data_IF_734029228466
#
_entry.id   IF_734029228466
#
_cell.length_a   1.000
_cell.length_b   1.000
_cell.length_c   1.000
_cell.angle_alpha   90.00
_cell.angle_beta   90.00
_cell.angle_gamma   90.00
#
_symmetry.space_group_name_H-M   'P 1'
#
loop_
_entity.id
_entity.type
_entity.pdbx_description
1 polymer ?
#
# COMPACT_ATOMS: atom_id res chain seq x y z
N UNK A 1 -33.70 -22.05 -0.24
CA UNK A 1 -33.94 -23.47 -0.33
C UNK A 1 -33.13 -24.37 0.40
N UNK A 2 -33.75 -25.76 1.02
CA UNK A 2 -32.82 -26.61 1.81
C UNK A 2 -31.50 -27.21 0.80
N UNK A 3 -31.18 -28.69 1.14
CA UNK A 3 -29.85 -29.08 0.63
C UNK A 3 -30.73 -30.10 -0.66
N UNK A 4 -31.94 -30.34 -0.41
CA UNK A 4 -33.11 -31.17 -1.34
C UNK A 4 -33.74 -30.10 -2.69
N UNK A 5 -33.26 -29.04 -2.69
CA UNK A 5 -33.78 -27.97 -3.43
C UNK A 5 -34.88 -27.35 -3.12
N UNK A 6 -35.66 -27.76 -2.20
CA UNK A 6 -37.06 -27.63 -1.75
C UNK A 6 -37.24 -26.23 -1.08
N UNK A 7 -38.69 -25.25 -1.22
CA UNK A 7 -38.72 -23.93 -0.44
C UNK A 7 -38.18 -24.03 0.79
N UNK A 8 -37.84 -23.09 1.72
CA UNK A 8 -37.96 -23.02 3.18
C UNK A 8 -38.60 -21.66 3.45
N UNK A 9 -39.15 -21.47 4.81
CA UNK A 9 -39.71 -20.15 5.45
C UNK A 9 -38.63 -20.08 6.23
N UNK A 10 -38.53 -18.79 6.69
CA UNK A 10 -37.47 -18.56 7.72
C UNK A 10 -38.63 -17.35 8.77
N UNK A 11 -38.88 -18.09 10.64
CA UNK A 11 -39.13 -17.04 10.94
C UNK A 11 -38.29 -17.08 12.72
N UNK A 12 -38.63 -16.41 13.54
CA UNK A 12 -38.39 -15.78 14.29
C UNK A 12 -39.12 -16.47 15.52
N UNK A 13 -38.62 -17.23 16.45
CA UNK A 13 -39.82 -18.41 17.22
C UNK A 13 -39.67 -17.79 18.90
N UNK A 14 -39.17 -16.62 19.01
CA UNK A 14 -39.06 -15.83 20.33
C UNK A 14 -39.24 -14.25 20.31
N UNK A 15 -40.61 -13.86 21.21
CA UNK A 15 -40.49 -12.45 21.16
C UNK A 15 -39.30 -11.57 21.77
N UNK A 16 -38.39 -12.16 22.54
CA UNK A 16 -37.03 -11.46 22.91
C UNK A 16 -36.30 -11.96 21.93
N UNK A 17 -36.14 -12.79 20.75
CA UNK A 17 -35.41 -12.62 19.81
C UNK A 17 -33.31 -13.64 20.41
N UNK A 18 -33.94 -14.83 20.26
CA UNK A 18 -33.09 -15.96 20.73
C UNK A 18 -32.93 -17.06 19.87
N UNK A 19 -33.80 -16.99 18.77
CA UNK A 19 -33.77 -18.50 17.83
C UNK A 19 -34.31 -18.22 16.59
N UNK A 20 -34.17 -18.77 15.76
CA UNK A 20 -34.36 -18.75 14.08
C UNK A 20 -34.92 -20.23 13.74
N UNK A 21 -36.34 -20.35 13.13
CA UNK A 21 -37.03 -21.70 12.39
C UNK A 21 -36.93 -21.59 11.19
N UNK A 22 -36.59 -22.41 10.88
CA UNK A 22 -36.19 -22.70 9.45
C UNK A 22 -37.69 -23.83 9.30
N UNK A 23 -38.17 -23.64 8.07
CA UNK A 23 -39.36 -24.57 8.32
C UNK A 23 -39.68 -24.75 6.24
N UNK A 24 -39.99 -26.13 6.10
CA UNK A 24 -40.75 -26.64 4.47
C UNK A 24 -41.69 -27.19 5.04
N UNK A 25 -42.53 -26.13 5.09
CA UNK A 25 -44.28 -26.65 5.31
C UNK A 25 -43.97 -27.11 6.35
N UNK A 26 -44.58 -28.64 7.00
CA UNK A 26 -45.03 -29.43 7.30
C UNK A 26 -43.50 -29.77 8.41
N UNK A 27 -42.61 -29.94 8.20
CA UNK A 27 -41.36 -29.93 8.90
C UNK A 27 -40.41 -29.31 9.38
N UNK A 28 -40.45 -29.26 10.89
CA UNK A 28 -39.31 -28.16 11.34
C UNK A 28 -37.94 -29.10 11.12
N UNK A 29 -36.51 -28.22 9.97
CA UNK A 29 -35.58 -28.53 9.67
C UNK A 29 -35.02 -28.25 10.75
N UNK A 30 -34.41 -28.95 11.56
CA UNK A 30 -33.58 -28.11 13.19
C UNK A 30 -32.39 -28.22 13.09
N UNK A 31 -32.33 -26.80 14.12
CA UNK A 31 -30.73 -25.92 14.48
C UNK A 31 -29.98 -24.97 13.65
N UNK A 32 -29.55 -24.35 14.13
CA UNK A 32 -29.30 -22.66 13.83
C UNK A 32 -28.05 -22.84 12.53
N UNK A 33 -27.37 -23.70 12.58
CA UNK A 33 -26.03 -24.65 11.91
C UNK A 33 -26.16 -24.78 10.69
N UNK A 34 -27.37 -25.00 10.71
CA UNK A 34 -27.98 -26.15 8.48
C UNK A 34 -27.84 -24.96 7.60
N UNK A 35 -26.64 -25.08 7.14
CA UNK A 35 -26.78 -23.86 5.30
C UNK A 35 -27.74 -24.10 4.92
N UNK A 36 -28.65 -22.69 4.51
CA UNK A 36 -29.80 -22.62 3.49
C UNK A 36 -29.27 -22.16 2.10
N UNK A 37 -29.78 -23.06 0.96
CA UNK A 37 -29.19 -21.91 0.04
C UNK A 37 -29.77 -21.17 -1.01
N UNK A 38 -29.63 -19.95 -1.40
CA UNK A 38 -30.23 -18.95 -1.97
C UNK A 38 -29.18 -18.99 -3.68
N UNK A 39 -29.99 -18.87 -4.74
CA UNK A 39 -29.76 -19.63 -6.13
C UNK A 39 -28.10 -19.94 -6.60
N UNK A 40 -28.28 -21.18 -5.66
CA UNK A 40 -27.38 -22.36 -4.92
C UNK A 40 -26.08 -21.72 -4.32
N UNK A 41 -26.32 -20.61 -3.77
CA UNK A 41 -25.25 -20.19 -2.66
C UNK A 41 -25.39 -20.16 -1.18
N UNK A 42 -24.54 -21.22 -0.62
CA UNK A 42 -24.65 -21.56 0.68
C UNK A 42 -24.59 -20.16 1.75
N UNK A 43 -25.53 -20.14 2.37
CA UNK A 43 -25.96 -19.32 3.10
C UNK A 43 -26.52 -19.86 4.71
N UNK A 44 -26.01 -18.65 5.98
CA UNK A 44 -26.71 -18.61 6.73
C UNK A 44 -27.52 -17.59 7.32
N UNK A 45 -28.90 -18.23 8.33
CA UNK A 45 -30.11 -16.85 8.83
C UNK A 45 -29.12 -17.12 10.00
N UNK A 46 -28.89 -15.63 10.44
CA UNK A 46 -29.17 -15.41 11.97
C UNK A 46 -30.29 -14.28 12.57
N UNK A 47 -30.83 -13.75 13.68
CA UNK A 47 -31.33 -13.15 13.93
C UNK A 47 -30.80 -11.32 13.88
N UNK A 48 -31.67 -10.46 12.84
CA UNK A 48 -30.80 -9.47 13.21
C UNK A 48 -31.24 -8.93 14.77
N UNK A 49 -30.63 -7.92 15.35
CA UNK A 49 -30.53 -6.93 16.36
C UNK A 49 -31.97 -6.51 16.90
N UNK A 50 -33.40 -6.16 15.68
CA UNK A 50 -34.58 -5.54 15.55
C UNK A 50 -35.45 -6.32 15.57
N UNK A 51 -35.13 -7.58 15.70
CA UNK A 51 -36.30 -8.67 15.31
C UNK A 51 -36.66 -9.09 13.89
N UNK A 52 -35.06 -9.00 13.14
CA UNK A 52 -35.84 -9.02 11.71
C UNK A 52 -34.74 -10.55 11.66
N UNK A 53 -34.81 -11.93 10.16
CA UNK A 53 -34.27 -12.20 9.70
C UNK A 53 -32.81 -12.18 9.29
N UNK A 54 -31.15 -11.84 9.14
CA UNK A 54 -30.44 -11.68 8.25
C UNK A 54 -30.23 -13.49 7.52
N UNK A 55 -30.00 -12.85 6.29
CA UNK A 55 -29.44 -13.81 5.65
C UNK A 55 -28.05 -13.88 4.80
N UNK A 56 -26.98 -14.17 5.04
CA UNK A 56 -25.79 -14.01 4.36
C UNK A 56 -24.97 -14.87 3.47
N UNK A 57 -24.23 -15.19 2.63
CA UNK A 57 -23.35 -16.03 2.11
C UNK A 57 -22.62 -16.73 3.27
N UNK A 58 -22.49 -17.83 3.27
CA UNK A 58 -21.59 -18.31 4.66
C UNK A 58 -19.91 -18.18 4.53
N UNK A 59 -19.77 -17.66 3.28
CA UNK A 59 -18.02 -16.91 2.94
C UNK A 59 -18.24 -15.81 3.73
N UNK A 60 -19.16 -15.06 4.16
CA UNK A 60 -19.48 -13.46 4.86
C UNK A 60 -19.18 -13.88 6.48
N UNK A 61 -19.87 -15.22 6.46
CA UNK A 61 -19.37 -16.08 7.87
C UNK A 61 -18.41 -16.28 8.46
N UNK A 62 -17.50 -16.45 7.81
CA UNK A 62 -16.47 -17.05 8.02
C UNK A 62 -15.43 -15.99 8.93
N UNK A 63 -15.66 -15.99 10.26
CA UNK A 63 -14.44 -15.28 11.15
C UNK A 63 -13.32 -16.22 11.16
N UNK A 64 -12.58 -15.99 11.22
CA UNK A 64 -10.87 -16.41 11.09
C UNK A 64 -10.79 -17.41 12.55
N UNK A 65 -10.60 -18.82 11.65
CA UNK A 65 -10.83 -20.19 12.92
C UNK A 65 -10.61 -19.72 14.78
N UNK A 66 -11.53 -19.32 15.02
CA UNK A 66 -11.67 -19.46 16.36
C UNK A 66 -11.78 -21.39 16.94
N UNK A 67 -10.81 -21.89 16.85
CA UNK A 67 -10.74 -22.79 17.21
C UNK A 67 -11.49 -23.06 18.90
N UNK A 68 -12.65 -23.32 18.99
CA UNK A 68 -12.88 -23.42 20.53
C UNK A 68 -11.96 -24.86 21.39
N UNK A 69 -11.60 -24.33 21.81
CA UNK A 69 -11.05 -25.27 22.73
C UNK A 69 -9.46 -24.63 23.85
N UNK A 70 -8.53 -24.08 23.58
CA UNK A 70 -7.97 -23.32 24.59
C UNK A 70 -8.30 -21.66 25.19
N UNK A 71 -8.32 -21.44 26.15
CA UNK A 71 -8.03 -19.74 26.03
C UNK A 71 -6.61 -19.69 25.84
N UNK A 72 -6.01 -19.55 24.95
CA UNK A 72 -4.65 -18.72 24.35
C UNK A 72 -4.59 -17.87 25.34
N UNK A 73 -3.49 -17.64 26.08
CA UNK A 73 -3.64 -16.21 26.82
C UNK A 73 -3.23 -15.20 25.81
N UNK A 74 -3.26 -14.06 25.47
CA UNK A 74 -2.42 -13.15 24.35
C UNK A 74 -1.20 -13.60 24.80
N UNK A 75 -0.05 -13.30 23.90
CA UNK A 75 1.48 -13.19 24.64
C UNK A 75 1.62 -11.83 24.49
N UNK A 76 2.22 -11.53 25.31
CA UNK A 76 3.10 -10.30 25.31
C UNK A 76 4.19 -10.14 24.69
N UNK A 77 4.86 -8.76 24.36
CA UNK A 77 6.13 -8.28 24.14
C UNK A 77 7.53 -9.47 25.16
N UNK A 78 6.93 -9.41 26.52
CA UNK A 78 8.12 -10.46 27.41
C UNK A 78 8.11 -11.76 26.94
N UNK A 79 6.88 -12.12 26.25
CA UNK A 79 6.90 -13.98 25.67
C UNK A 79 7.90 -13.65 24.25
N UNK A 80 8.31 -13.01 23.79
CA UNK A 80 9.26 -12.54 22.69
C UNK A 80 10.26 -12.07 23.03
N UNK A 81 10.76 -11.99 24.05
CA UNK A 81 11.84 -11.54 24.69
C UNK A 81 12.70 -10.04 24.31
N UNK A 82 11.78 -9.17 24.47
CA UNK A 82 11.61 -8.03 23.28
C UNK A 82 12.04 -7.81 22.32
N UNK A 83 11.87 -8.85 21.96
CA UNK A 83 12.16 -8.46 20.12
C UNK A 83 10.78 -8.45 19.40
N UNK A 84 10.59 -7.41 18.52
CA UNK A 84 9.86 -6.77 18.10
C UNK A 84 9.80 -7.32 16.72
N UNK A 85 11.09 -7.79 16.12
CA UNK A 85 11.33 -8.83 14.89
C UNK A 85 10.22 -10.12 15.33
N UNK A 86 10.65 -10.69 16.20
CA UNK A 86 10.26 -11.76 16.44
C UNK A 86 8.48 -11.53 16.64
N UNK A 87 8.32 -10.92 16.91
CA UNK A 87 6.36 -10.54 17.34
C UNK A 87 6.03 -10.45 16.13
N UNK A 88 7.05 -9.48 15.16
CA UNK A 88 6.17 -9.43 13.58
C UNK A 88 6.23 -11.02 12.56
N UNK A 89 7.47 -11.14 12.45
CA UNK A 89 8.04 -12.74 12.06
C UNK A 89 6.42 -13.96 12.62
N UNK A 90 6.64 -13.65 13.92
CA UNK A 90 4.97 -14.60 14.66
C UNK A 90 3.91 -14.18 13.89
N UNK A 91 3.21 -12.59 14.21
CA UNK A 91 2.08 -12.31 13.47
C UNK A 91 2.32 -12.35 11.92
N UNK A 92 2.97 -11.79 11.17
CA UNK A 92 3.02 -12.73 9.23
C UNK A 92 2.78 -14.47 9.15
N UNK A 93 3.80 -14.95 10.06
CA UNK A 93 3.54 -16.30 9.71
C UNK A 93 2.29 -17.00 9.96
N UNK A 94 1.53 -16.35 11.13
CA UNK A 94 -0.11 -16.16 11.29
C UNK A 94 -0.96 -16.55 10.49
N UNK A 95 -0.69 -15.00 9.75
CA UNK A 95 -1.43 -14.38 8.35
C UNK A 95 -1.30 -15.08 7.35
N UNK A 96 -2.25 -14.95 6.18
CA UNK A 96 -2.56 -15.38 4.88
C UNK A 96 -0.92 -14.92 4.18
N UNK A 97 -0.38 -14.16 4.18
CA UNK A 97 0.67 -13.66 3.53
C UNK A 97 2.14 -14.93 3.93
N UNK A 98 1.74 -15.70 5.27
CA UNK A 98 2.77 -16.76 5.29
C UNK A 98 4.23 -16.40 5.27
N UNK A 99 4.72 -15.19 5.26
CA UNK A 99 6.25 -14.74 4.85
C UNK A 99 6.49 -13.60 4.84
N UNK A 100 7.44 -13.11 5.52
CA UNK A 100 7.41 -11.27 5.19
C UNK A 100 7.83 -11.20 4.33
N UNK A 101 8.55 -11.58 3.14
CA UNK A 101 8.80 -11.94 1.78
C UNK A 101 7.39 -11.52 0.67
N UNK A 102 6.55 -12.31 1.20
CA UNK A 102 4.85 -12.22 0.36
C UNK A 102 4.46 -11.14 1.07
N UNK A 103 4.34 -10.30 2.13
CA UNK A 103 4.21 -9.42 3.17
C UNK A 103 4.51 -8.40 2.51
N UNK A 104 5.75 -8.25 1.57
CA UNK A 104 6.77 -7.38 1.31
C UNK A 104 6.15 -7.25 -0.18
N UNK A 105 5.95 -8.34 -0.90
CA UNK A 105 5.57 -8.07 -1.68
C UNK A 105 3.96 -7.68 -2.44
N UNK A 106 3.29 -8.25 -1.54
CA UNK A 106 1.53 -7.99 -1.66
C UNK A 106 1.43 -6.41 -1.11
N UNK A 107 1.96 -6.18 0.02
CA UNK A 107 2.24 -4.60 0.70
C UNK A 107 2.71 -3.47 -0.28
N UNK A 108 3.74 -3.26 -0.77
CA UNK A 108 4.59 -2.52 -1.52
C UNK A 108 3.96 -2.18 -2.96
N UNK A 109 4.19 -0.99 -2.60
CA UNK A 109 3.37 -0.17 -4.50
C UNK A 109 3.77 0.83 -5.23
N UNK A 110 4.37 -0.34 -5.79
CA UNK A 110 5.34 0.60 -6.97
C UNK A 110 4.73 1.88 -8.02
N UNK A 111 5.55 2.53 -8.65
CA UNK A 111 4.60 3.14 -9.86
C UNK A 111 4.55 2.15 -11.29
N UNK A 112 3.76 2.50 -11.89
CA UNK A 112 3.16 1.54 -13.09
C UNK A 112 4.64 1.69 -13.78
N UNK A 113 5.28 1.40 -14.83
CA UNK A 113 5.98 1.46 -16.08
C UNK A 113 5.55 2.50 -16.84
N UNK A 114 3.99 3.06 -17.42
CA UNK A 114 3.76 3.97 -18.10
C UNK A 114 4.01 5.51 -17.40
N UNK A 115 3.78 5.46 -16.17
CA UNK A 115 4.67 6.69 -15.37
C UNK A 115 5.54 6.95 -15.37
N UNK A 116 6.48 5.64 -15.29
CA UNK A 116 7.84 5.74 -15.59
C UNK A 116 8.61 6.05 -16.76
N UNK A 117 7.64 5.58 -18.18
CA UNK A 117 8.24 6.26 -19.10
C UNK A 117 7.64 7.96 -19.19
N UNK A 118 6.38 8.27 -18.63
CA UNK A 118 5.83 9.38 -19.10
C UNK A 118 6.91 10.25 -18.38
N UNK A 119 7.35 10.41 -17.10
CA UNK A 119 8.41 10.97 -16.60
C UNK A 119 9.45 10.72 -17.34
N UNK A 120 10.00 9.79 -18.73
CA UNK A 120 10.91 10.03 -19.34
C UNK A 120 11.98 9.57 -18.32
N UNK A 121 11.77 8.52 -17.10
CA UNK A 121 12.82 7.69 -16.33
C UNK A 121 13.81 8.85 -15.71
N UNK A 122 13.09 9.97 -14.98
CA UNK A 122 14.36 10.86 -14.45
C UNK A 122 13.59 11.54 -13.09
N UNK A 123 14.20 11.99 -11.94
CA UNK A 123 13.48 12.66 -11.19
C UNK A 123 12.65 13.79 -11.23
N UNK A 124 11.35 13.83 -10.10
CA UNK A 124 10.31 14.67 -10.73
C UNK A 124 11.01 16.11 -10.48
N UNK A 125 11.40 16.06 -9.46
CA UNK A 125 11.71 17.63 -8.40
C UNK A 125 13.26 17.27 -8.23
N UNK A 126 14.22 18.58 -8.43
CA UNK A 126 15.11 19.14 -7.81
C UNK A 126 15.42 18.88 -7.07
N UNK A 127 15.06 18.42 -6.11
CA UNK A 127 14.90 18.08 -4.73
C UNK A 127 15.88 17.15 -3.73
N UNK A 128 16.59 17.82 -2.37
CA UNK A 128 17.18 16.39 -1.78
C UNK A 128 17.01 16.46 0.10
N UNK A 129 17.27 15.37 0.13
CA UNK A 129 16.63 15.22 2.14
C UNK A 129 17.65 16.39 2.61
N UNK A 130 17.23 17.15 3.73
CA UNK A 130 18.45 17.73 4.85
C UNK A 130 17.38 18.00 6.23
N UNK A 131 18.48 18.92 6.95
CA UNK A 131 17.64 19.51 8.02
C UNK A 131 16.78 19.90 8.05
N UNK A 132 15.79 19.85 9.09
CA UNK A 132 14.78 20.82 9.40
C UNK A 132 14.55 22.25 9.24
N UNK A 133 15.94 22.32 9.54
CA UNK A 133 16.01 24.05 9.22
C UNK A 133 16.55 24.66 8.29
N UNK A 134 17.28 23.68 6.81
CA UNK A 134 17.57 23.97 6.12
C UNK A 134 16.78 24.04 4.80
N UNK A 135 15.45 22.99 5.25
CA UNK A 135 14.14 23.19 4.29
C UNK A 135 13.39 24.39 3.64
N UNK A 136 13.09 24.36 2.30
CA UNK A 136 12.79 25.33 1.41
C UNK A 136 14.31 26.11 1.34
N UNK A 137 15.13 26.17 1.62
CA UNK A 137 16.54 26.65 0.95
C UNK A 137 16.79 26.04 -0.06
N UNK A 138 17.58 26.92 -1.30
CA UNK A 138 18.26 26.44 -2.72
C UNK A 138 19.69 26.52 -2.35
N UNK A 139 20.33 25.56 -2.73
CA UNK A 139 21.73 25.63 -3.44
C UNK A 139 22.21 25.22 -4.79
N UNK A 140 22.37 25.65 -5.33
CA UNK A 140 22.96 25.26 -6.66
C UNK A 140 21.59 24.68 -7.75
N UNK A 141 20.53 25.34 -7.37
CA UNK A 141 19.51 24.93 -8.46
C UNK A 141 18.91 23.77 -7.93
N UNK A 142 18.92 23.45 -6.47
CA UNK A 142 18.37 22.14 -5.80
C UNK A 142 17.50 22.75 -4.34
N UNK A 143 16.42 22.51 -3.52
CA UNK A 143 16.02 22.54 -3.02
C UNK A 143 16.10 21.84 -2.10
N UNK A 144 16.07 22.13 -0.34
CA UNK A 144 16.31 20.99 0.69
C UNK A 144 14.71 20.34 0.94
N UNK A 145 15.11 19.55 1.01
CA UNK A 145 13.05 19.80 1.47
C UNK A 145 13.22 18.13 2.58
N UNK A 146 12.41 17.84 3.27
CA UNK A 146 11.66 16.74 3.57
C UNK A 146 11.10 15.89 2.66
N UNK A 147 10.49 14.57 3.11
CA UNK A 147 9.84 13.76 2.27
C UNK A 147 8.53 13.80 1.65
N UNK A 148 8.25 15.14 1.52
CA UNK A 148 7.08 15.52 0.96
C UNK A 148 7.47 15.82 -0.39
N UNK A 149 8.60 16.30 -0.92
CA UNK A 149 8.53 16.18 -2.39
C UNK A 149 8.88 14.96 -3.21
N UNK A 150 9.34 13.84 -2.66
CA UNK A 150 8.85 12.20 -2.93
C UNK A 150 7.45 12.05 -2.85
N UNK A 151 7.16 11.88 -1.70
CA UNK A 151 5.59 11.56 -1.95
C UNK A 151 4.74 12.00 -2.63
N UNK A 152 4.76 13.57 -2.89
CA UNK A 152 3.82 13.98 -3.85
C UNK A 152 4.68 13.70 -5.06
N UNK A 153 5.89 13.79 -5.78
CA UNK A 153 6.20 12.83 -6.91
C UNK A 153 5.59 11.60 -7.17
N UNK A 154 4.96 10.84 -6.21
CA UNK A 154 5.02 9.45 -6.33
C UNK A 154 3.31 9.65 -6.12
N UNK A 155 2.44 10.12 -5.10
CA UNK A 155 1.16 10.43 -5.30
C UNK A 155 0.67 11.16 -6.48
N UNK A 156 1.36 12.32 -7.08
CA UNK A 156 0.82 13.33 -8.09
C UNK A 156 0.90 12.70 -9.48
N UNK A 157 1.77 11.61 -9.56
CA UNK A 157 2.36 10.75 -11.17
C UNK A 157 1.23 9.56 -11.33
N UNK A 158 0.89 8.86 -9.57
CA UNK A 158 -0.07 7.60 -10.29
C UNK A 158 -1.34 7.78 -9.91
N UNK A 159 -1.70 9.05 -9.80
CA UNK A 159 -3.32 9.79 -9.44
C UNK A 159 -3.41 9.03 -7.84
N UNK A 160 -2.45 8.74 -7.06
CA UNK A 160 -3.12 8.06 -5.82
C UNK A 160 -3.14 9.80 -5.15
N UNK A 161 -4.62 9.31 -3.84
CA UNK A 161 -5.37 10.04 -3.18
C UNK A 161 -4.21 10.19 -1.83
N UNK A 162 -3.98 10.97 -1.31
CA UNK A 162 -3.64 10.92 -0.08
C UNK A 162 -4.48 10.92 1.33
N UNK A 163 -6.06 10.84 0.61
CA UNK A 163 -6.97 9.90 1.63
C UNK A 163 -6.86 8.12 1.97
N UNK A 164 -6.72 8.01 0.93
CA UNK A 164 -6.31 6.67 0.79
C UNK A 164 -5.19 6.29 0.86
N UNK A 165 -3.95 6.89 1.15
CA UNK A 165 -2.78 6.44 1.62
C UNK A 165 -2.31 6.69 3.24
N UNK A 166 -3.39 6.49 3.70
CA UNK A 166 -3.23 6.98 5.27
C UNK A 166 -2.47 5.40 5.87
N UNK A 167 -1.98 5.97 6.77
CA UNK A 167 -0.47 4.77 7.25
C UNK A 167 0.42 4.35 6.62
N UNK A 168 0.66 4.72 5.27
CA UNK A 168 1.65 4.34 4.43
C UNK A 168 2.80 5.90 4.29
N UNK A 169 4.13 4.87 4.11
CA UNK A 169 4.81 5.33 4.20
C UNK A 169 5.66 5.39 2.99
N UNK A 170 6.05 6.64 1.82
CA UNK A 170 7.23 6.85 1.23
C UNK A 170 8.51 6.32 1.11
N UNK A 171 8.85 5.07 0.58
CA UNK A 171 10.04 4.82 0.58
C UNK A 171 10.87 4.87 -0.04
N UNK A 172 12.16 5.21 0.32
CA UNK A 172 13.11 4.97 -0.50
C UNK A 172 14.39 3.47 -0.98
N UNK A 173 14.24 2.81 -1.99
CA UNK A 173 15.13 1.81 -1.85
C UNK A 173 16.56 1.48 -1.83
N UNK A 174 17.14 3.07 -2.18
CA UNK A 174 18.81 3.25 -2.39
C UNK A 174 18.86 4.32 -1.68
N UNK A 175 19.91 4.52 -0.74
CA UNK A 175 20.31 5.37 0.16
C UNK A 175 20.66 6.54 -0.59
N UNK A 176 20.12 7.28 -1.60
CA UNK A 176 20.63 8.29 -2.06
C UNK A 176 19.77 9.64 -1.92
N UNK A 177 19.25 10.21 -0.61
CA UNK A 177 18.35 11.02 -0.05
C UNK A 177 18.98 12.63 -1.07
N UNK A 178 20.44 12.75 -0.62
CA UNK A 178 21.03 13.98 -1.58
C UNK A 178 21.36 13.44 -2.76
N UNK A 179 21.24 12.75 -3.88
CA UNK A 179 21.04 12.94 -4.99
C UNK A 179 19.92 13.93 -5.26
N UNK A 180 19.82 14.96 -6.30
CA UNK A 180 18.76 15.20 -6.74
C UNK A 180 18.43 14.85 -8.26
N UNK A 181 18.83 13.55 -8.63
CA UNK A 181 18.36 13.34 -9.88
C UNK A 181 17.99 11.42 -9.45
N UNK A 182 17.73 11.27 -7.99
CA UNK A 182 17.43 9.99 -7.71
C UNK A 182 16.68 9.96 -6.39
N UNK A 183 16.27 11.50 -5.41
CA UNK A 183 15.59 11.44 -4.76
C UNK A 183 14.09 11.25 -4.71
N UNK A 184 13.87 11.96 -5.81
CA UNK A 184 12.45 11.80 -6.34
C UNK A 184 12.18 11.15 -7.52
N UNK A 185 13.16 10.04 -8.18
CA UNK A 185 13.07 9.91 -9.24
C UNK A 185 12.13 7.63 -8.85
N UNK A 186 10.97 8.18 -9.46
CA UNK A 186 9.70 6.93 -8.95
C UNK A 186 10.25 5.54 -9.04
N UNK A 187 11.28 5.61 -9.95
CA UNK A 187 11.75 4.14 -10.21
C UNK A 187 12.84 3.67 -8.77
N UNK A 188 13.01 4.65 -7.49
CA UNK A 188 14.09 4.71 -6.39
C UNK A 188 12.86 4.60 -5.01
N UNK A 189 11.04 4.93 -5.69
CA UNK A 189 10.05 5.28 -4.78
C UNK A 189 9.53 4.17 -4.99
N UNK A 190 8.69 3.91 -3.41
CA UNK A 190 7.45 2.59 -3.49
C UNK A 190 6.73 3.44 -2.47
N UNK A 191 5.58 2.89 -1.85
CA UNK A 191 5.23 3.11 -0.92
C UNK A 191 4.57 1.77 -0.24
N UNK A 192 4.92 1.83 1.35
CA UNK A 192 4.16 0.50 1.67
C UNK A 192 3.66 1.04 3.46
N UNK A 193 2.71 -0.21 3.58
CA UNK A 193 2.62 -0.07 4.98
C UNK A 193 3.46 0.62 6.58
N UNK A 194 2.92 1.35 7.59
CA UNK A 194 4.32 1.66 7.89
C UNK A 194 5.20 0.72 8.79
N UNK A 195 4.69 -0.28 9.39
CA UNK A 195 5.06 -1.30 9.93
C UNK A 195 6.37 -1.89 8.59
N UNK A 196 5.74 -2.59 7.62
CA UNK A 196 6.27 -2.98 6.44
C UNK A 196 7.60 -1.66 5.85
N UNK A 197 7.51 -1.10 6.35
CA UNK A 197 8.49 0.56 5.87
C UNK A 197 9.30 0.38 6.49
N UNK A 198 8.79 0.06 7.96
CA UNK A 198 10.48 -0.10 9.20
C UNK A 198 11.12 -1.31 8.73
N UNK A 199 10.64 -2.16 8.10
CA UNK A 199 11.70 -3.39 7.83
C UNK A 199 12.79 -2.59 6.48
N UNK A 200 12.57 -1.50 6.08
CA UNK A 200 13.46 -1.21 4.19
C UNK A 200 14.06 -0.63 4.77
N UNK A 201 13.75 0.22 6.10
CA UNK A 201 14.34 1.15 6.75
C UNK A 201 16.49 0.87 6.77
N UNK A 202 17.27 1.15 5.70
CA UNK A 202 18.59 1.30 5.91
C UNK A 202 19.15 1.62 5.30
N UNK A 203 20.24 2.84 6.27
CA UNK A 203 21.07 3.71 5.63
C UNK A 203 22.73 2.82 5.15
N UNK A 204 22.29 1.45 5.24
CA UNK A 204 23.57 0.94 5.03
C UNK A 204 23.94 0.86 3.54
N UNK A 205 25.38 0.66 3.21
CA UNK A 205 25.84 1.01 1.72
C UNK A 205 25.96 -0.74 1.38
N UNK A 206 25.84 -1.39 2.30
CA UNK A 206 25.62 -2.81 1.72
C UNK A 206 24.67 -3.47 2.79
N UNK A 207 23.75 -3.94 2.48
CA UNK A 207 23.01 -4.55 2.84
C UNK A 207 23.39 -6.11 3.25
N UNK A 208 23.04 -6.94 4.79
CA UNK A 208 23.15 -8.11 5.16
C UNK A 208 21.87 -9.30 4.19
N UNK A 209 23.07 -10.33 4.31
CA UNK A 209 22.44 -11.44 3.05
C UNK A 209 20.95 -11.54 3.08
N UNK A 210 20.15 -11.40 4.43
CA UNK A 210 18.64 -11.48 4.51
C UNK A 210 17.99 -10.22 4.54
N UNK A 211 17.94 -9.05 3.50
CA UNK A 211 17.02 -8.11 3.87
C UNK A 211 16.29 -7.51 3.10
N UNK A 212 15.16 -7.22 3.75
CA UNK A 212 14.12 -6.92 2.79
C UNK A 212 14.10 -6.07 1.40
N UNK A 213 15.08 -5.23 1.24
CA UNK A 213 15.52 -4.38 0.33
C UNK A 213 15.91 -5.26 -0.82
N UNK A 214 16.22 -6.48 -0.58
CA UNK A 214 16.49 -7.56 -1.78
C UNK A 214 15.53 -7.56 -2.75
N UNK A 215 14.78 -8.29 -2.07
CA UNK A 215 12.95 -8.51 -2.66
C UNK A 215 12.69 -7.06 -3.85
N UNK A 216 12.66 -5.53 -2.94
CA UNK A 216 12.22 -4.60 -3.30
C UNK A 216 13.11 -3.89 -4.49
N UNK A 217 14.27 -4.07 -4.47
CA UNK A 217 15.65 -3.58 -5.34
C UNK A 217 15.55 -4.31 -6.57
N UNK A 218 14.96 -5.80 -6.37
CA UNK A 218 14.63 -6.61 -7.79
C UNK A 218 13.66 -6.57 -8.25
N UNK A 219 12.42 -6.42 -7.72
CA UNK A 219 11.26 -5.96 -8.18
C UNK A 219 11.49 -4.67 -8.95
N UNK A 220 12.04 -3.19 -8.49
CA UNK A 220 12.04 -2.85 -9.34
C UNK A 220 13.29 -2.39 -10.46
N UNK A 221 13.66 -3.66 -10.52
CA UNK A 221 14.45 -4.21 -11.80
C UNK A 221 14.00 -4.39 -12.94
N UNK A 222 13.04 -5.29 -12.30
CA UNK A 222 11.87 -6.32 -12.65
C UNK A 222 11.00 -5.74 -13.50
N UNK A 223 10.60 -4.60 -12.99
CA UNK A 223 9.70 -3.70 -13.52
C UNK A 223 10.06 -2.54 -14.54
N UNK A 224 11.36 -2.22 -14.46
CA UNK A 224 11.75 -0.79 -14.74
C UNK A 224 13.09 -1.21 -15.75
N UNK A 225 13.77 -1.77 -14.94
CA UNK A 225 15.27 -2.09 -15.70
C UNK A 225 16.11 -1.15 -14.43
N UNK A 226 15.42 -0.81 -13.37
CA UNK A 226 16.75 -0.10 -12.49
C UNK A 226 17.44 -0.79 -12.19
N UNK A 227 18.58 -0.39 -12.00
CA UNK A 227 19.83 -0.95 -10.94
C UNK A 227 20.51 -0.03 -9.58
N UNK A 228 19.12 1.21 -9.57
CA UNK A 228 19.92 2.40 -8.57
C UNK A 228 21.06 3.57 -9.30
N UNK A 229 21.02 4.31 -8.37
CA UNK A 229 21.68 5.55 -8.94
C UNK A 229 22.86 5.13 -9.28
N UNK A 230 23.37 5.89 -10.48
CA UNK A 230 24.43 5.80 -11.51
C UNK A 230 25.49 4.16 -11.45
N UNK A 231 24.30 2.99 -11.58
CA UNK A 231 24.73 1.64 -11.29
C UNK A 231 24.19 0.76 -12.24
N UNK A 232 25.08 0.05 -12.77
CA UNK A 232 24.16 -0.93 -14.17
C UNK A 232 24.31 -2.34 -13.58
N UNK A 233 24.64 -2.74 -12.35
CA UNK A 233 24.90 -3.60 -11.81
C UNK A 233 23.65 -3.72 -11.47
N UNK A 234 22.88 -5.09 -11.89
CA UNK A 234 21.72 -6.04 -11.75
C UNK A 234 21.69 -6.35 -10.39
N UNK A 235 20.27 -6.49 -9.93
CA UNK A 235 20.29 -6.56 -8.12
C UNK A 235 20.05 -8.51 -8.21
N UNK A 236 20.57 -8.76 -7.36
CA UNK A 236 20.41 -10.54 -7.43
C UNK A 236 19.34 -10.56 -7.28
N UNK A 237 18.65 -11.35 -7.98
CA UNK A 237 17.14 -12.76 -8.02
C UNK A 237 16.96 -12.97 -6.40
N UNK A 238 16.24 -12.43 -5.65
CA UNK A 238 15.68 -13.76 -4.62
C UNK A 238 15.28 -14.86 -5.14
N UNK A 239 15.61 -15.86 -4.08
CA UNK A 239 15.16 -17.20 -4.55
C UNK A 239 13.80 -17.62 -4.90
N UNK A 240 13.06 -17.19 -3.77
CA UNK A 240 11.63 -17.33 -3.88
C UNK A 240 10.79 -16.16 -4.73
N UNK A 241 11.42 -15.36 -5.62
CA UNK A 241 10.87 -14.07 -6.05
C UNK A 241 9.60 -14.53 -6.86
N UNK A 242 9.50 -15.61 -7.90
CA UNK A 242 9.11 -15.76 -8.58
C UNK A 242 7.72 -16.53 -7.99
N UNK A 243 7.39 -16.98 -7.12
CA UNK A 243 7.02 -17.12 -6.28
C UNK A 243 5.87 -16.65 -5.39
N UNK A 244 5.94 -14.91 -5.47
CA UNK A 244 5.57 -14.12 -4.28
C UNK A 244 4.44 -13.40 -5.56
N UNK A 245 3.46 -13.24 -4.95
CA UNK A 245 2.62 -12.41 -5.37
C UNK A 245 2.37 -10.82 -4.75
N UNK A 246 2.71 -10.09 -6.02
CA UNK A 246 2.92 -8.89 -5.90
C UNK A 246 1.58 -7.82 -5.95
N UNK A 247 2.00 -6.52 -5.50
CA UNK A 247 0.53 -5.39 -5.33
C UNK A 247 0.78 -4.94 -7.11
N UNK A 248 -0.53 -4.87 -7.77
CA UNK A 248 -0.64 -3.88 -9.03
C UNK A 248 0.34 -2.56 -8.83
N UNK A 249 1.25 -2.47 -9.61
CA UNK A 249 1.85 -0.71 -9.97
C UNK A 249 0.57 0.55 -10.01
N UNK A 250 0.78 1.15 -9.41
CA UNK A 250 -0.18 2.18 -9.33
C UNK A 250 0.12 3.17 -10.74
N UNK A 251 -0.86 3.59 -11.49
CA UNK A 251 -0.75 4.28 -12.60
C UNK A 251 -0.90 4.33 -13.77
N UNK A 252 -1.22 2.73 -14.19
CA UNK A 252 -1.72 2.51 -15.45
C UNK A 252 -2.31 3.06 -16.11
N UNK A 253 -1.87 3.11 -17.65
CA UNK A 253 -2.36 3.64 -18.88
C UNK A 253 -1.84 5.50 -18.88
N UNK A 254 -1.62 5.78 -17.82
CA UNK A 254 -1.07 7.40 -17.76
C UNK A 254 0.29 7.88 -19.08
N UNK A 255 -0.36 8.66 -19.38
CA UNK A 255 0.38 9.54 -20.64
C UNK A 255 1.46 10.83 -20.10
N UNK A 256 2.38 11.31 -20.42
CA UNK A 256 3.17 12.15 -20.04
C UNK A 256 2.13 13.65 -20.12
N UNK A 257 1.08 13.98 -21.02
CA UNK A 257 0.82 15.42 -20.95
C UNK A 257 -0.20 14.76 -19.48
N UNK A 258 -1.03 13.89 -19.55
CA UNK A 258 -2.04 13.44 -17.93
C UNK A 258 -1.03 14.13 -17.02
N UNK A 259 -0.10 13.70 -16.92
CA UNK A 259 1.25 13.56 -15.67
C UNK A 259 1.37 14.76 -15.74
N UNK A 260 1.83 15.30 -16.77
CA UNK A 260 2.49 16.94 -16.15
C UNK A 260 0.84 18.14 -16.04
N UNK A 261 -0.38 17.76 -17.11
CA UNK A 261 -1.41 18.41 -16.55
C UNK A 261 -1.72 18.48 -14.91
N UNK A 262 -1.69 16.76 -14.38
CA UNK A 262 -2.03 16.71 -12.99
C UNK A 262 -0.81 17.67 -12.11
N UNK A 263 -0.01 17.43 -12.51
CA UNK A 263 1.23 18.36 -11.61
C UNK A 263 0.78 20.06 -11.48
N UNK A 264 0.54 20.42 -12.98
CA UNK A 264 0.50 21.92 -13.56
C UNK A 264 -1.02 21.71 -12.39
N UNK A 265 -2.00 21.35 -12.51
CA UNK A 265 -3.12 22.44 -11.79
C UNK A 265 -2.80 21.29 -10.16
N UNK A 266 -2.16 20.83 -9.47
CA UNK A 266 -1.53 21.01 -8.43
C UNK A 266 -1.00 21.98 -7.72
N UNK A 267 -0.13 22.71 -8.72
CA UNK A 267 0.96 23.60 -8.02
C UNK A 267 0.18 25.06 -8.76
N UNK A 268 -0.70 25.20 -9.41
CA UNK A 268 -1.65 26.18 -9.37
C UNK A 268 -2.31 26.27 -7.83
N UNK A 269 -3.03 25.20 -7.31
CA UNK A 269 -3.79 25.10 -6.11
C UNK A 269 -2.92 25.58 -5.36
N UNK A 270 -1.50 25.70 -5.01
CA UNK A 270 -0.57 25.27 -4.31
C UNK A 270 0.40 26.52 -4.18
N UNK A 271 0.54 27.48 -4.44
CA UNK A 271 1.19 29.12 -4.84
C UNK A 271 2.21 29.35 -4.01
N UNK A 272 2.37 29.02 -2.41
CA UNK A 272 3.45 29.25 -1.92
C UNK A 272 3.79 28.08 -1.37
N UNK A 273 3.56 26.46 -2.10
CA UNK A 273 4.43 24.85 -1.51
C UNK A 273 5.52 25.53 -1.68
N UNK A 274 6.34 24.40 -1.05
CA UNK A 274 7.54 24.48 -1.09
C UNK A 274 7.70 23.73 -2.86
N UNK A 275 7.03 23.07 -3.07
CA UNK A 275 7.64 22.08 -4.03
C UNK A 275 6.93 23.37 -5.32
N UNK A 276 6.26 24.14 -5.09
CA UNK A 276 6.12 25.07 -6.35
C UNK A 276 7.07 25.88 -6.10
N UNK A 277 8.04 26.21 -4.86
CA UNK A 277 8.95 27.08 -4.99
C UNK A 277 10.23 26.54 -6.14
N UNK A 278 10.09 24.72 -5.44
CA UNK A 278 11.22 24.18 -6.21
C UNK A 278 10.89 24.09 -7.98
N UNK A 279 9.68 24.00 -8.30
CA UNK A 279 9.28 24.01 -9.43
C UNK A 279 10.04 25.54 -10.46
N UNK A 280 9.33 26.35 -9.95
CA UNK A 280 9.73 27.50 -9.86
C UNK A 280 10.99 28.10 -10.63
N UNK A 281 12.11 27.66 -9.74
CA UNK A 281 13.27 27.97 -9.12
C UNK A 281 14.26 27.53 -9.79
N UNK A 282 13.98 26.15 -9.28
CA UNK A 282 14.85 24.92 -10.05
C UNK A 282 14.87 23.96 -10.74
N UNK A 283 13.18 23.66 -11.05
CA UNK A 283 12.86 23.32 -12.39
C UNK A 283 12.14 21.56 -11.75
N UNK A 284 12.13 21.21 -12.95
CA UNK A 284 11.49 19.84 -12.85
C UNK A 284 11.34 18.87 -14.37
N UNK A 285 11.12 18.07 -14.71
CA UNK A 285 10.96 16.93 -15.05
C UNK A 285 10.64 17.55 -16.67
N UNK A 286 9.01 18.23 -16.84
CA UNK A 286 8.71 18.84 -17.91
C UNK A 286 9.30 20.21 -18.01
N UNK A 287 9.81 20.51 -17.48
CA UNK A 287 10.95 21.63 -17.97
C UNK A 287 12.22 21.26 -17.76
N UNK A 288 12.49 19.97 -18.88
CA UNK A 288 13.71 19.24 -19.00
C UNK A 288 14.91 20.23 -17.71
N UNK A 289 14.53 19.94 -16.10
CA UNK A 289 15.43 20.26 -15.24
C UNK A 289 15.54 21.72 -14.93
N UNK A 290 15.25 23.01 -16.23
CA UNK A 290 15.54 24.15 -15.83
C UNK A 290 13.96 25.03 -14.86
N UNK A 291 14.27 26.25 -14.63
CA UNK A 291 13.46 26.44 -13.79
C UNK A 291 11.67 26.66 -14.68
N UNK A 292 10.89 26.40 -14.11
CA UNK A 292 9.93 26.73 -14.88
C UNK A 292 9.07 27.81 -14.82
N UNK A 293 8.99 28.97 -16.12
CA UNK A 293 8.52 30.57 -15.75
C UNK A 293 6.84 30.84 -15.72
N UNK A 294 5.85 29.47 -16.09
CA UNK A 294 4.71 28.91 -16.37
C UNK A 294 4.26 28.70 -14.36
N UNK A 295 5.01 28.38 -13.73
CA UNK A 295 4.84 27.86 -12.38
C UNK A 295 5.11 29.53 -11.54
N UNK A 296 3.89 29.76 -10.79
CA UNK A 296 3.87 31.24 -10.01
C UNK A 296 3.98 30.46 -8.45
N UNK A 297 5.60 31.39 -7.96
CA UNK A 297 5.43 31.21 -6.50
C UNK A 297 4.98 32.37 -5.91
N UNK A 298 4.16 32.76 -5.05
CA UNK A 298 3.77 33.71 -4.44
C UNK A 298 3.83 33.39 -2.63
N UNK A 299 4.80 32.80 -2.25
CA UNK A 299 5.30 32.68 -1.27
C UNK A 299 6.25 33.91 -1.10
N UNK A 300 6.72 33.98 0.48
CA UNK A 300 7.97 34.98 0.62
C UNK A 300 9.38 34.22 0.65
N UNK A 301 10.17 34.83 -0.11
CA UNK A 301 11.94 34.67 -0.20
C UNK A 301 12.18 34.09 0.78
#
# INVERSE_FOLDING_TARGET
MDWAGRPVDLANTSLLGADIQVSNGDDVIVDGDTPIFVDGIACWAREARFGGVVVQPAAAWLKPPSTIGEKVSPKTLAAFGYDGRAVLDFLIAASPWGSIDQAIASLSLFAHPDVIAATGRRAIFRTVRGRTADRGTITDGVMVDDNASPAAAFEWSTGLKRATTRDLTCCHLYASSSDPEAYTDLRNIFYAPSFIAKLTDSQARSLPEVHALHVLRYRAFALHGYCGPGSMVRPPKPQNYDGLEWAEPAGASMTAEQVEATFRARLVQKPKDRITKSVARCGWVFSGGRPDAQVVYDGRL
#
